data_IF_058212759910
#
_entry.id   IF_058212759910
#
_cell.length_a   1.000
_cell.length_b   1.000
_cell.length_c   1.000
_cell.angle_alpha   90.00
_cell.angle_beta   90.00
_cell.angle_gamma   90.00
#
_symmetry.space_group_name_H-M   'P 1'
#
loop_
_entity.id
_entity.type
_entity.pdbx_description
1 polymer ?
#
# COMPACT_ATOMS: atom_id res chain seq x y z
N UNK A 1 -10.56 41.46 -33.37
CA UNK A 1 -9.39 41.68 -32.70
C UNK A 1 -10.11 42.39 -31.27
N UNK A 2 -11.09 41.54 -30.85
CA UNK A 2 -10.92 42.19 -29.38
C UNK A 2 -11.00 41.22 -27.98
N UNK A 3 -10.93 39.85 -28.34
CA UNK A 3 -10.44 38.80 -26.87
C UNK A 3 -9.13 38.95 -26.21
N UNK A 4 -8.11 39.34 -27.28
CA UNK A 4 -6.72 39.71 -25.98
C UNK A 4 -6.84 40.90 -25.29
N UNK A 5 -7.96 42.24 -25.54
CA UNK A 5 -8.01 43.04 -24.96
C UNK A 5 -8.94 42.72 -23.99
N UNK A 6 -9.35 42.15 -23.29
CA UNK A 6 -10.22 41.57 -22.30
C UNK A 6 -9.80 41.15 -20.91
N UNK A 7 -9.88 42.19 -20.23
CA UNK A 7 -9.82 41.81 -19.07
C UNK A 7 -9.67 40.23 -18.68
N UNK A 8 -10.89 39.84 -18.93
CA UNK A 8 -11.28 37.99 -18.45
C UNK A 8 -10.32 36.86 -19.25
N UNK A 9 -9.58 37.51 -20.21
CA UNK A 9 -8.74 36.28 -21.20
C UNK A 9 -7.81 35.98 -20.70
N UNK A 10 -7.35 36.10 -19.43
CA UNK A 10 -6.18 35.54 -18.24
C UNK A 10 -7.06 34.61 -17.66
N UNK A 11 -7.75 34.97 -16.72
CA UNK A 11 -8.37 34.69 -15.77
C UNK A 11 -9.09 32.91 -16.67
N UNK A 12 -9.91 33.02 -17.60
CA UNK A 12 -10.46 32.73 -18.78
C UNK A 12 -9.06 31.18 -19.10
N UNK A 13 -8.06 31.41 -19.58
CA UNK A 13 -6.72 30.71 -19.45
C UNK A 13 -6.30 29.46 -18.40
N UNK A 14 -6.63 30.19 -17.69
CA UNK A 14 -5.71 29.82 -16.50
C UNK A 14 -6.80 28.80 -16.01
N UNK A 15 -8.26 28.98 -16.01
CA UNK A 15 -9.20 28.13 -15.79
C UNK A 15 -9.79 27.05 -16.95
N UNK A 16 -9.36 27.06 -18.40
CA UNK A 16 -8.99 26.68 -19.16
C UNK A 16 -8.90 24.95 -18.63
N UNK A 17 -10.30 24.12 -19.36
CA UNK A 17 -10.43 22.42 -19.00
C UNK A 17 -8.93 21.78 -20.10
N UNK A 18 -8.19 22.02 -19.05
CA UNK A 18 -6.56 21.32 -20.04
C UNK A 18 -6.81 19.96 -19.95
N UNK A 19 -8.12 19.22 -19.24
CA UNK A 19 -8.10 17.47 -19.45
C UNK A 19 -9.04 17.07 -20.61
N UNK A 20 -9.94 17.83 -20.96
CA UNK A 20 -10.83 17.80 -22.33
C UNK A 20 -10.71 18.20 -23.57
N UNK A 21 -9.55 19.10 -23.47
CA UNK A 21 -9.05 19.50 -24.97
C UNK A 21 -10.05 18.13 -26.40
N UNK A 22 -10.73 19.31 -27.30
CA UNK A 22 -10.93 17.65 -28.22
C UNK A 22 -9.47 17.20 -28.92
N UNK A 23 -9.06 15.98 -29.40
CA UNK A 23 -8.21 15.88 -30.46
C UNK A 23 -8.13 16.27 -31.24
N UNK A 24 -9.41 16.76 -32.42
CA UNK A 24 -9.21 17.27 -33.83
C UNK A 24 -8.64 18.99 -33.41
N UNK A 25 -9.18 19.55 -32.26
CA UNK A 25 -8.03 20.71 -32.03
C UNK A 25 -6.72 20.36 -31.58
N UNK A 26 -6.34 19.66 -30.51
CA UNK A 26 -4.84 19.13 -30.88
C UNK A 26 -4.51 18.97 -32.21
N UNK A 27 -4.26 18.09 -32.71
CA UNK A 27 -4.16 17.04 -33.99
C UNK A 27 -3.43 18.89 -34.94
N UNK A 28 -4.80 19.89 -34.84
CA UNK A 28 -4.89 20.74 -35.51
C UNK A 28 -3.35 21.77 -35.51
N UNK A 29 -3.74 22.04 -34.07
CA UNK A 29 -2.34 23.06 -33.52
C UNK A 29 -1.14 22.47 -33.49
N UNK A 30 -1.20 21.32 -33.20
CA UNK A 30 0.23 20.10 -33.83
C UNK A 30 1.05 20.30 -34.81
N UNK A 31 -0.32 20.35 -35.95
CA UNK A 31 0.25 19.78 -37.97
C UNK A 31 0.50 21.56 -38.05
N UNK A 32 -0.33 22.73 -37.59
CA UNK A 32 -0.12 23.68 -38.11
C UNK A 32 0.82 24.63 -37.27
N UNK A 33 0.72 24.37 -36.10
CA UNK A 33 1.91 25.58 -34.75
C UNK A 33 2.94 24.54 -34.64
N UNK A 34 3.05 23.58 -33.72
CA UNK A 34 3.71 23.09 -33.09
C UNK A 34 5.19 22.51 -33.89
N UNK A 35 4.08 21.89 -35.21
CA UNK A 35 5.59 21.35 -36.25
C UNK A 35 6.79 22.48 -36.85
N UNK A 36 6.11 23.64 -36.64
CA UNK A 36 6.45 24.79 -37.53
C UNK A 36 7.86 25.57 -37.07
N UNK A 37 8.90 25.38 -37.72
CA UNK A 37 9.72 25.80 -37.37
C UNK A 37 10.26 27.29 -36.57
N UNK A 38 8.56 28.30 -37.39
CA UNK A 38 8.69 30.05 -37.11
C UNK A 38 7.44 29.91 -36.22
N UNK A 39 7.07 28.92 -35.47
CA UNK A 39 6.41 29.38 -34.11
C UNK A 39 7.34 28.78 -32.81
N UNK A 40 7.78 29.67 -32.91
CA UNK A 40 8.91 29.38 -31.43
C UNK A 40 8.93 30.15 -30.77
N UNK A 41 8.99 29.71 -29.57
CA UNK A 41 9.46 31.23 -28.38
C UNK A 41 10.43 32.04 -28.66
N UNK A 42 11.10 31.77 -29.01
CA UNK A 42 12.23 32.77 -29.77
C UNK A 42 11.95 33.65 -30.56
N UNK A 43 11.23 33.02 -31.66
CA UNK A 43 11.09 33.59 -32.99
C UNK A 43 9.71 34.61 -32.50
N UNK A 44 8.89 34.42 -31.49
CA UNK A 44 7.36 35.21 -30.91
C UNK A 44 8.05 36.28 -29.69
N UNK A 45 9.21 35.93 -29.20
CA UNK A 45 9.96 36.94 -28.36
C UNK A 45 10.27 38.25 -29.04
N UNK A 46 10.92 38.06 -30.20
CA UNK A 46 11.10 39.29 -31.40
C UNK A 46 10.08 40.30 -31.46
N UNK A 47 8.95 39.28 -31.78
CA UNK A 47 7.38 40.22 -32.09
C UNK A 47 7.18 40.79 -30.75
N UNK A 48 7.02 40.02 -29.30
CA UNK A 48 6.18 40.70 -28.38
C UNK A 48 6.92 39.79 -27.36
N UNK A 49 6.46 40.06 -25.87
CA UNK A 49 6.81 39.22 -24.76
C UNK A 49 5.26 39.02 -24.22
N UNK A 50 3.97 39.64 -24.78
CA UNK A 50 2.79 39.00 -24.99
C UNK A 50 2.49 37.45 -25.66
N UNK A 51 3.09 37.40 -26.64
CA UNK A 51 3.27 36.96 -27.82
C UNK A 51 3.96 35.56 -27.59
N UNK A 52 5.13 35.91 -27.02
CA UNK A 52 6.01 34.47 -26.52
C UNK A 52 5.23 33.71 -25.45
N UNK A 53 4.56 34.23 -24.31
CA UNK A 53 3.78 33.85 -23.44
C UNK A 53 2.57 33.16 -23.74
N UNK A 54 1.54 33.51 -25.12
CA UNK A 54 0.75 32.62 -25.37
C UNK A 54 1.42 31.60 -26.12
N UNK A 55 2.55 31.52 -27.43
CA UNK A 55 3.09 30.39 -27.36
C UNK A 55 3.40 29.22 -26.59
N UNK A 56 4.34 30.04 -25.38
CA UNK A 56 4.73 29.09 -24.09
C UNK A 56 3.74 28.08 -24.08
N UNK A 57 2.08 29.15 -23.65
CA UNK A 57 1.14 28.58 -22.99
C UNK A 57 0.33 27.25 -24.28
N UNK A 58 0.08 27.35 -25.35
CA UNK A 58 -0.15 26.47 -26.08
C UNK A 58 0.75 25.54 -26.23
N UNK A 59 1.71 25.62 -26.36
CA UNK A 59 3.28 24.63 -26.13
C UNK A 59 3.31 23.73 -24.87
N UNK A 60 2.86 24.38 -23.80
CA UNK A 60 2.64 23.84 -22.57
C UNK A 60 1.10 22.36 -22.61
N UNK A 61 -0.09 23.02 -23.21
CA UNK A 61 -1.08 22.28 -22.93
C UNK A 61 -0.95 21.09 -24.01
N UNK A 62 -0.57 21.43 -25.00
CA UNK A 62 0.10 20.03 -26.30
C UNK A 62 0.72 19.03 -25.44
N UNK A 63 1.98 18.99 -24.33
CA UNK A 63 2.66 18.98 -23.71
C UNK A 63 1.29 17.72 -22.57
N UNK A 64 1.32 18.62 -21.96
CA UNK A 64 0.11 18.27 -20.74
C UNK A 64 -0.54 17.10 -21.20
N UNK A 65 -1.67 17.27 -22.64
CA UNK A 65 -2.42 16.54 -23.22
C UNK A 65 -1.43 14.69 -23.05
N UNK A 66 -0.32 15.18 -23.70
CA UNK A 66 0.72 13.84 -23.97
C UNK A 66 1.02 12.97 -22.90
N UNK A 67 1.18 14.02 -21.46
CA UNK A 67 1.66 13.33 -20.43
C UNK A 67 0.37 12.87 -19.89
N UNK A 68 -0.75 13.67 -19.54
CA UNK A 68 -1.70 13.20 -19.46
C UNK A 68 -2.27 12.14 -19.63
N UNK A 69 -2.41 11.26 -20.88
CA UNK A 69 -2.43 10.47 -21.64
C UNK A 69 -1.80 9.58 -21.41
N UNK A 70 -0.48 9.55 -20.91
CA UNK A 70 0.13 8.39 -20.54
C UNK A 70 0.32 7.98 -18.51
N UNK A 71 -0.27 9.42 -17.92
CA UNK A 71 -0.45 9.11 -16.60
C UNK A 71 -1.54 8.47 -16.08
N UNK A 72 -2.52 9.22 -16.68
CA UNK A 72 -3.98 8.78 -16.15
C UNK A 72 -4.07 7.03 -16.28
N UNK A 73 -3.68 6.22 -17.41
CA UNK A 73 -3.81 4.70 -17.17
C UNK A 73 -2.69 4.13 -16.27
N UNK A 74 -1.54 5.30 -15.71
CA UNK A 74 -0.83 4.85 -14.86
C UNK A 74 -0.94 5.33 -13.17
N UNK A 75 -1.90 5.80 -13.23
CA UNK A 75 -2.80 6.42 -12.03
C UNK A 75 -3.88 5.39 -11.43
N UNK A 76 -4.66 5.47 -12.77
CA UNK A 76 -5.66 4.04 -12.22
C UNK A 76 -5.01 2.70 -11.85
N UNK A 77 -4.22 2.04 -12.95
CA UNK A 77 -3.09 0.95 -12.36
C UNK A 77 -2.64 0.78 -11.26
N UNK A 78 -2.04 2.28 -10.96
CA UNK A 78 -1.68 2.07 -9.11
C UNK A 78 -3.02 2.37 -8.11
N UNK A 79 -3.72 3.15 -8.36
CA UNK A 79 -5.14 3.04 -7.62
C UNK A 79 -5.81 1.52 -7.08
N UNK A 80 -6.02 0.64 -8.03
CA UNK A 80 -5.96 -0.59 -8.44
C UNK A 80 -5.17 -2.17 -7.41
N UNK A 81 -3.80 -1.69 -8.12
CA UNK A 81 -2.92 -1.98 -7.19
C UNK A 81 -2.63 -1.56 -5.83
N UNK A 82 -3.43 -0.45 -5.17
CA UNK A 82 -3.20 -0.17 -4.09
C UNK A 82 -4.16 -0.91 -3.27
N UNK A 83 -5.43 -0.74 -4.24
CA UNK A 83 -6.58 -1.01 -3.50
C UNK A 83 -7.03 -2.75 -2.93
N UNK A 84 -5.84 -3.63 -4.29
CA UNK A 84 -5.63 -5.00 -4.15
C UNK A 84 -4.86 -5.52 -2.79
N UNK A 85 -3.37 -4.64 -2.84
CA UNK A 85 -2.59 -4.27 -1.62
C UNK A 85 -3.43 -4.27 -0.61
N UNK A 86 -3.93 -2.93 -0.10
CA UNK A 86 -4.82 -2.93 0.94
C UNK A 86 -6.05 -4.18 1.21
N UNK A 87 -6.36 -4.62 0.62
CA UNK A 87 -7.41 -5.84 0.65
C UNK A 87 -6.04 -7.22 1.57
N UNK A 88 -5.07 -7.44 0.69
CA UNK A 88 -4.13 -8.84 0.89
C UNK A 88 -3.63 -8.68 2.04
N UNK A 89 -3.14 -6.99 2.50
CA UNK A 89 -2.71 -7.03 3.58
C UNK A 89 -3.55 -7.01 5.18
N UNK A 90 -5.03 -6.53 4.35
CA UNK A 90 -6.24 -7.47 5.75
C UNK A 90 -6.09 -8.59 5.98
N UNK A 91 -6.24 -9.59 4.60
CA UNK A 91 -6.26 -10.62 5.08
C UNK A 91 -5.00 -11.50 5.85
N UNK A 92 -4.01 -10.75 5.71
CA UNK A 92 -2.41 -11.51 5.68
C UNK A 92 -3.24 -11.29 7.48
N UNK A 93 -3.18 -9.89 7.82
CA UNK A 93 -2.94 -9.40 9.17
C UNK A 93 -3.93 -10.57 10.15
N UNK A 94 -5.25 -10.77 9.50
CA UNK A 94 -6.65 -11.76 9.70
C UNK A 94 -5.87 -13.26 10.31
N UNK A 95 -5.00 -13.83 9.32
CA UNK A 95 -4.27 -15.04 9.42
C UNK A 95 -3.63 -15.45 10.32
N UNK A 96 -2.38 -13.94 10.21
CA UNK A 96 -1.03 -14.30 11.16
C UNK A 96 -2.05 -13.86 12.49
N UNK A 97 -2.85 -13.08 12.98
CA UNK A 97 -4.07 -12.94 14.24
C UNK A 97 -4.74 -14.34 14.76
N UNK A 98 -5.05 -14.98 13.92
CA UNK A 98 -5.90 -17.07 13.95
C UNK A 98 -4.88 -17.64 14.50
N UNK A 99 -3.32 -17.74 13.64
CA UNK A 99 -2.07 -18.70 13.66
C UNK A 99 -1.95 -18.02 14.94
N UNK A 100 -1.49 -17.09 15.49
CA UNK A 100 -0.96 -16.24 17.20
C UNK A 100 -2.03 -17.28 17.92
N UNK A 101 -3.13 -17.02 17.84
CA UNK A 101 -4.31 -17.55 18.92
C UNK A 101 -4.13 -18.80 18.58
N UNK A 102 -3.80 -19.96 18.08
CA UNK A 102 -3.21 -21.35 18.10
C UNK A 102 -1.94 -21.43 18.12
N UNK A 103 -1.08 -20.49 18.58
CA UNK A 103 -0.11 -21.23 18.54
C UNK A 103 0.32 -20.92 20.13
N UNK A 104 -0.75 -19.67 20.42
CA UNK A 104 -0.94 -19.12 22.29
C UNK A 104 -1.45 -20.38 22.98
N UNK A 105 -2.48 -20.54 22.33
CA UNK A 105 -3.58 -21.88 23.09
C UNK A 105 -2.52 -23.34 23.05
N UNK A 106 -1.63 -23.76 21.67
CA UNK A 106 -0.55 -24.90 21.84
C UNK A 106 0.21 -24.75 22.93
N UNK A 107 0.30 -24.19 23.06
CA UNK A 107 1.50 -23.30 23.91
C UNK A 107 1.16 -23.65 25.80
N UNK A 108 0.07 -22.96 25.47
CA UNK A 108 -0.45 -23.56 27.14
C UNK A 108 -0.75 -24.83 27.15
N UNK A 109 -1.09 -25.53 26.40
CA UNK A 109 -1.59 -27.50 26.49
C UNK A 109 -0.13 -27.74 27.03
N UNK A 110 0.61 -27.20 26.38
CA UNK A 110 2.07 -28.31 26.39
C UNK A 110 2.68 -28.17 27.54
N UNK A 111 2.69 -26.77 27.96
CA UNK A 111 2.93 -26.12 29.40
C UNK A 111 2.17 -27.10 30.71
N UNK A 112 0.81 -27.82 30.54
CA UNK A 112 -0.23 -28.40 31.30
C UNK A 112 0.28 -29.39 31.34
N UNK A 113 0.71 -30.09 29.79
CA UNK A 113 1.24 -31.03 29.25
C UNK A 113 2.70 -32.04 30.70
N UNK A 114 3.13 -30.82 30.59
CA UNK A 114 4.35 -31.08 31.15
C UNK A 114 4.26 -30.95 32.37
N UNK A 115 3.66 -29.90 33.06
CA UNK A 115 3.31 -30.13 34.64
C UNK A 115 2.67 -31.03 34.99
N UNK A 116 1.38 -31.64 34.01
CA UNK A 116 1.14 -33.15 34.38
C UNK A 116 1.87 -34.06 34.66
N UNK A 117 2.59 -34.51 33.28
CA UNK A 117 3.87 -35.55 33.37
C UNK A 117 4.85 -35.30 34.63
N UNK A 118 4.89 -34.19 35.23
CA UNK A 118 6.17 -34.20 36.18
C UNK A 118 5.66 -34.40 37.41
N UNK A 119 3.40 -33.88 37.62
CA UNK A 119 3.61 -34.32 38.92
C UNK A 119 3.01 -35.91 38.96
N UNK A 120 2.65 -36.76 38.07
CA UNK A 120 2.77 -38.04 37.73
C UNK A 120 3.91 -38.65 38.08
N UNK A 121 5.43 -38.07 37.70
CA UNK A 121 6.44 -38.71 38.03
C UNK A 121 6.79 -38.45 39.66
N UNK A 122 6.27 -37.25 39.83
CA UNK A 122 6.41 -37.09 42.15
C UNK A 122 5.43 -38.07 42.29
N UNK A 123 4.22 -38.68 41.96
CA UNK A 123 3.23 -39.33 42.68
C UNK A 123 4.05 -40.82 42.34
N UNK A 124 4.41 -41.09 41.79
CA UNK A 124 5.04 -42.14 41.23
C UNK A 124 6.09 -42.69 42.29
N UNK A 125 7.34 -41.92 42.63
CA UNK A 125 7.81 -41.50 43.34
C UNK A 125 7.75 -42.22 44.64
N UNK A 126 6.20 -41.27 44.96
CA UNK A 126 6.12 -40.72 46.38
C UNK A 126 5.29 -42.54 47.15
N UNK A 127 4.38 -43.33 45.95
CA UNK A 127 3.95 -44.39 45.78
C UNK A 127 4.63 -45.37 46.13
N UNK A 128 5.97 -45.51 45.33
CA UNK A 128 7.34 -46.39 45.73
C UNK A 128 7.89 -45.83 46.74
N UNK A 129 8.09 -45.01 47.28
CA UNK A 129 8.94 -44.92 48.89
C UNK A 129 7.81 -45.23 50.30
N UNK A 130 6.54 -45.06 50.16
CA UNK A 130 5.64 -45.34 50.72
C UNK A 130 5.43 -46.96 50.38
N UNK A 131 5.56 -47.85 49.16
CA UNK A 131 5.55 -49.22 49.73
C UNK A 131 6.55 -49.63 50.25
N UNK A 132 8.08 -48.95 50.43
CA UNK A 132 9.40 -49.79 50.75
C UNK A 132 9.33 -49.20 52.28
N UNK A 133 8.71 -48.34 52.70
CA UNK A 133 8.23 -47.74 54.26
C UNK A 133 7.25 -48.63 54.77
N UNK A 134 6.13 -49.48 54.06
CA UNK A 134 5.24 -50.19 54.43
C UNK A 134 6.11 -51.54 54.64
N UNK A 135 6.96 -52.21 53.68
CA UNK A 135 7.69 -53.71 53.53
C UNK A 135 8.56 -53.12 55.03
N UNK A 136 8.93 -52.42 55.57
CA UNK A 136 10.11 -51.83 56.16
C UNK A 136 9.28 -52.26 57.45
N UNK A 137 8.49 -51.64 57.69
CA UNK A 137 7.87 -51.50 58.86
C UNK A 137 6.90 -52.94 59.10
N UNK A 138 6.25 -53.94 58.05
CA UNK A 138 5.88 -55.84 58.50
C UNK A 138 7.35 -56.59 59.13
N UNK A 139 8.34 -56.06 58.19
CA UNK A 139 9.52 -56.70 59.07
C UNK A 139 9.94 -56.49 60.18
N UNK A 140 9.03 -55.44 60.65
CA UNK A 140 9.72 -54.70 62.21
C UNK A 140 8.82 -55.89 62.56
N UNK A 141 7.50 -55.33 62.46
CA UNK A 141 6.54 -56.11 63.22
C UNK A 141 7.04 -57.80 63.34
N UNK A 142 6.86 -57.82 62.20
CA UNK A 142 7.15 -59.59 62.02
C UNK A 142 7.84 -60.37 62.62
N UNK A 143 9.17 -59.47 62.86
CA UNK A 143 10.73 -59.96 64.26
C UNK A 143 10.53 -59.53 65.38
N UNK A 144 9.36 -59.23 65.62
CA UNK A 144 8.95 -58.59 67.36
C UNK A 144 8.08 -59.89 67.54
N UNK A 145 7.49 -61.10 67.16
CA UNK A 145 7.25 -62.27 67.49
C UNK A 145 7.93 -63.50 67.79
#
# INVERSE_FOLDING_TARGET
QKMMGDPQFIPTLKAYDKDNISTKILNKIKAEYIENEKFTVEAAEKASSACAGMCKWVRAMVTYDRVAKIVAPKRLALAEAEKTLAVTMAGLAEKQAELKAVQDDLQGLQDNFDAAVQKKSDLEAEVDLCNQKLVRAEKLIGGLG
#
